data_IF_827989840910
#
_entry.id   IF_827989840910
#
_cell.length_a   1.000
_cell.length_b   1.000
_cell.length_c   1.000
_cell.angle_alpha   90.00
_cell.angle_beta   90.00
_cell.angle_gamma   90.00
#
_symmetry.space_group_name_H-M   'P 1'
#
loop_
_entity.id
_entity.type
_entity.pdbx_description
1 polymer ?
#
# COMPACT_ATOMS: atom_id res chain seq x y z
N UNK A 1 -52.97 57.82 89.14
CA UNK A 1 -53.04 59.29 89.67
C UNK A 1 -52.39 60.28 88.45
N UNK A 2 -53.46 61.10 87.83
CA UNK A 2 -53.24 61.52 86.74
C UNK A 2 -54.30 62.13 85.81
N UNK A 3 -54.72 63.06 86.57
CA UNK A 3 -55.43 64.08 86.26
C UNK A 3 -55.57 64.77 84.60
N UNK A 4 -56.40 65.22 83.41
CA UNK A 4 -57.35 65.62 83.43
C UNK A 4 -57.66 66.58 81.65
N UNK A 5 -59.08 67.04 81.37
CA UNK A 5 -59.33 66.71 79.95
C UNK A 5 -59.38 68.49 79.73
N UNK A 6 -59.59 68.36 78.59
CA UNK A 6 -60.55 69.56 77.39
C UNK A 6 -59.94 69.57 76.39
N UNK A 7 -60.74 69.65 74.80
CA UNK A 7 -62.13 70.72 74.90
C UNK A 7 -62.62 70.52 73.15
N UNK A 8 -63.95 70.16 73.22
CA UNK A 8 -64.99 71.11 72.81
C UNK A 8 -64.54 70.92 70.72
N UNK A 9 -65.72 70.63 69.73
CA UNK A 9 -65.48 70.80 68.52
C UNK A 9 -65.98 70.60 67.49
N UNK A 10 -67.42 70.44 67.98
CA UNK A 10 -68.67 70.99 66.59
C UNK A 10 -68.84 69.65 65.71
N UNK A 11 -70.33 69.08 65.93
CA UNK A 11 -71.22 68.90 64.47
C UNK A 11 -71.24 68.55 63.42
N UNK A 12 -72.16 68.83 62.43
CA UNK A 12 -72.91 67.31 62.08
C UNK A 12 -72.60 67.10 60.95
N UNK A 13 -72.94 65.06 61.03
CA UNK A 13 -73.75 65.08 59.86
C UNK A 13 -73.32 65.47 58.52
N UNK A 14 -73.12 64.77 57.25
CA UNK A 14 -73.82 64.06 56.35
C UNK A 14 -73.70 62.79 55.30
N UNK A 15 -74.60 62.30 54.89
CA UNK A 15 -74.87 61.08 54.69
C UNK A 15 -73.83 60.13 54.41
N UNK A 16 -74.03 59.13 54.19
CA UNK A 16 -74.15 57.76 52.70
C UNK A 16 -74.12 56.87 52.91
N UNK A 17 -75.05 55.99 52.87
CA UNK A 17 -75.11 54.51 53.18
C UNK A 17 -74.47 54.35 52.40
N UNK A 18 -73.92 52.51 53.64
CA UNK A 18 -73.24 51.83 53.49
C UNK A 18 -73.59 50.75 52.25
N UNK A 19 -72.76 50.50 51.56
CA UNK A 19 -72.64 49.13 50.14
C UNK A 19 -72.31 48.39 51.08
N UNK A 20 -72.53 47.59 50.78
CA UNK A 20 -72.42 45.72 51.23
C UNK A 20 -73.67 44.85 51.41
N UNK A 21 -73.45 43.39 51.48
CA UNK A 21 -73.04 42.48 49.72
C UNK A 21 -73.99 41.45 50.17
N UNK A 22 -73.70 40.78 48.69
CA UNK A 22 -73.89 39.32 48.70
C UNK A 22 -75.29 39.07 48.51
N UNK A 23 -75.61 37.70 47.16
CA UNK A 23 -76.04 37.18 47.22
C UNK A 23 -76.01 35.97 46.14
N UNK A 24 -75.09 34.88 46.66
CA UNK A 24 -75.15 33.72 46.96
C UNK A 24 -75.20 32.37 45.09
N UNK A 25 -75.61 33.02 43.47
CA UNK A 25 -76.13 32.37 43.14
C UNK A 25 -74.27 32.57 42.42
N UNK A 26 -73.61 33.22 42.09
CA UNK A 26 -72.44 33.11 41.36
C UNK A 26 -71.01 32.08 42.36
N UNK A 27 -71.37 31.85 43.56
CA UNK A 27 -71.09 31.04 44.31
C UNK A 27 -70.74 29.05 44.19
N UNK A 28 -71.97 29.31 43.36
CA UNK A 28 -72.22 27.37 42.99
C UNK A 28 -71.69 27.31 41.39
N UNK A 29 -71.74 28.22 40.75
CA UNK A 29 -71.06 27.79 39.12
C UNK A 29 -69.23 27.61 39.56
N UNK A 30 -68.89 28.03 40.72
CA UNK A 30 -67.25 28.14 40.73
C UNK A 30 -67.05 26.50 41.40
N UNK A 31 -68.09 25.57 41.63
CA UNK A 31 -67.41 24.37 42.52
C UNK A 31 -67.19 23.16 41.53
N UNK A 32 -67.06 23.80 39.57
CA UNK A 32 -66.98 22.10 39.04
C UNK A 32 -65.13 22.15 38.49
N UNK A 33 -64.19 23.13 38.89
CA UNK A 33 -62.78 23.16 37.99
C UNK A 33 -61.87 23.11 39.54
N UNK A 34 -61.86 22.09 40.56
CA UNK A 34 -60.74 21.55 41.86
C UNK A 34 -60.14 20.70 41.42
N UNK A 35 -60.44 19.89 39.95
CA UNK A 35 -59.23 18.32 40.21
C UNK A 35 -58.53 18.75 38.93
N UNK A 36 -57.78 19.89 38.77
CA UNK A 36 -56.47 20.25 38.40
C UNK A 36 -55.25 19.62 39.65
N UNK A 37 -55.33 18.28 39.25
CA UNK A 37 -53.69 17.81 40.50
C UNK A 37 -52.78 18.65 39.80
N UNK A 38 -52.57 19.25 40.88
CA UNK A 38 -51.43 20.48 41.51
C UNK A 38 -50.19 19.23 41.17
N UNK A 39 -50.07 18.31 40.95
CA UNK A 39 -48.56 17.61 40.54
C UNK A 39 -47.70 18.41 39.62
N UNK A 40 -46.30 19.19 39.89
CA UNK A 40 -45.45 19.46 39.29
C UNK A 40 -46.17 18.40 37.59
N UNK A 41 -46.14 19.31 36.43
CA UNK A 41 -46.73 18.73 35.22
C UNK A 41 -45.37 17.76 34.70
N UNK A 42 -45.16 16.83 34.86
CA UNK A 42 -44.26 15.96 34.91
C UNK A 42 -43.69 16.06 33.55
N UNK A 43 -44.07 16.55 32.68
CA UNK A 43 -43.69 17.34 31.08
C UNK A 43 -42.65 18.20 31.44
N UNK A 44 -42.83 19.20 31.98
CA UNK A 44 -42.38 20.70 32.28
C UNK A 44 -40.74 20.85 32.14
N UNK A 45 -40.21 19.23 33.12
CA UNK A 45 -39.32 18.81 33.44
C UNK A 45 -38.46 17.79 32.19
N UNK A 46 -39.32 17.79 31.06
CA UNK A 46 -38.66 17.13 29.80
C UNK A 46 -37.45 18.40 29.62
N UNK A 47 -36.41 18.13 29.42
CA UNK A 47 -35.74 19.08 28.97
C UNK A 47 -35.46 18.53 27.25
N UNK A 48 -35.71 19.83 26.52
CA UNK A 48 -35.81 19.93 24.65
C UNK A 48 -34.59 18.67 24.72
N UNK A 49 -35.05 17.31 23.76
CA UNK A 49 -34.84 16.57 23.23
C UNK A 49 -33.70 17.49 22.55
N UNK A 50 -31.88 17.35 22.77
CA UNK A 50 -30.95 17.46 22.17
C UNK A 50 -30.93 16.90 20.85
N UNK A 51 -31.08 17.14 19.58
CA UNK A 51 -31.14 15.88 18.46
C UNK A 51 -29.80 15.83 18.96
N UNK A 52 -29.45 14.48 18.49
CA UNK A 52 -27.74 14.20 18.61
C UNK A 52 -27.06 15.17 17.12
N UNK A 53 -26.41 15.72 17.65
CA UNK A 53 -25.54 16.13 16.02
C UNK A 53 -25.53 15.02 15.65
N UNK A 54 -25.75 15.15 13.81
CA UNK A 54 -25.84 13.97 13.02
C UNK A 54 -24.02 13.60 13.35
N UNK A 55 -24.06 12.56 13.76
CA UNK A 55 -22.59 11.96 14.07
C UNK A 55 -21.71 12.31 13.19
N UNK A 56 -21.08 13.22 12.64
CA UNK A 56 -20.66 13.57 11.38
C UNK A 56 -19.77 12.30 11.27
N UNK A 57 -19.36 11.45 10.46
CA UNK A 57 -18.75 10.77 10.08
C UNK A 57 -17.25 11.01 10.44
N UNK A 58 -17.13 10.39 11.90
CA UNK A 58 -15.81 10.56 12.59
C UNK A 58 -15.02 9.56 12.00
N UNK A 59 -13.03 10.17 12.00
CA UNK A 59 -12.54 9.33 11.13
C UNK A 59 -12.45 7.59 11.53
N UNK A 60 -12.55 6.89 10.43
CA UNK A 60 -12.26 5.52 10.76
C UNK A 60 -11.31 5.18 12.11
N UNK A 61 -11.32 5.27 13.42
CA UNK A 61 -10.29 4.74 14.46
C UNK A 61 -8.85 4.70 13.65
N UNK A 62 -8.10 5.51 14.58
CA UNK A 62 -7.00 5.55 13.78
C UNK A 62 -5.91 4.02 13.78
N UNK A 63 -6.42 3.07 14.12
CA UNK A 63 -5.87 1.15 13.15
C UNK A 63 -6.64 1.22 11.93
N UNK A 64 -7.32 1.72 11.80
CA UNK A 64 -7.63 1.71 10.18
C UNK A 64 -6.40 2.06 9.44
N UNK A 65 -5.89 3.52 9.73
CA UNK A 65 -4.74 3.27 8.41
C UNK A 65 -3.58 2.91 9.00
N UNK A 66 -3.18 2.47 9.77
CA UNK A 66 -2.31 0.43 10.52
C UNK A 66 -2.57 0.12 9.59
N UNK A 67 -4.18 -0.69 9.66
CA UNK A 67 -4.58 -1.55 8.30
C UNK A 67 -3.96 -1.21 6.82
N UNK A 68 -5.01 0.02 6.28
CA UNK A 68 -4.28 0.26 5.27
C UNK A 68 -2.71 0.45 4.67
N UNK A 69 -2.11 0.93 6.11
CA UNK A 69 -0.97 0.88 5.67
C UNK A 69 0.14 -0.26 5.77
N UNK A 70 -0.28 -1.46 6.64
CA UNK A 70 0.48 -2.74 6.00
C UNK A 70 -0.39 -3.19 5.16
N UNK A 71 -1.57 -2.98 4.51
CA UNK A 71 -2.19 -3.41 3.00
C UNK A 71 -1.12 -3.14 1.93
N UNK A 72 -1.02 -1.88 2.12
CA UNK A 72 -0.31 -1.13 0.92
C UNK A 72 1.33 -1.46 1.41
N UNK A 73 1.78 -1.59 2.41
CA UNK A 73 2.87 -2.49 2.37
C UNK A 73 3.21 -3.70 1.89
N UNK A 74 2.61 -4.49 2.04
CA UNK A 74 1.94 -6.03 1.80
C UNK A 74 1.70 -6.07 -0.34
N UNK A 75 0.81 -4.91 -0.49
CA UNK A 75 1.13 -4.87 -1.63
C UNK A 75 2.17 -4.58 -2.46
N UNK A 76 2.85 -3.53 -1.95
CA UNK A 76 4.22 -2.99 -2.62
C UNK A 76 5.31 -3.91 -3.05
N UNK A 77 5.15 -4.82 -1.17
CA UNK A 77 6.29 -6.34 -1.10
C UNK A 77 5.86 -7.16 -2.65
N UNK A 78 4.66 -7.89 -2.62
CA UNK A 78 4.20 -8.59 -2.98
C UNK A 78 4.37 -7.86 -5.15
N UNK A 79 4.39 -6.73 -5.20
CA UNK A 79 4.81 -6.01 -6.35
C UNK A 79 6.33 -6.38 -6.55
N UNK A 80 6.70 -5.78 -5.70
CA UNK A 80 8.14 -5.79 -5.84
C UNK A 80 8.81 -6.70 -6.12
N UNK A 81 8.55 -8.03 -5.54
CA UNK A 81 8.65 -9.41 -5.50
C UNK A 81 8.35 -10.24 -7.22
N UNK A 82 6.89 -9.54 -7.36
CA UNK A 82 6.66 -10.00 -8.80
C UNK A 82 7.01 -9.17 -10.01
N UNK A 83 7.80 -8.25 -10.00
CA UNK A 83 8.52 -6.95 -10.95
C UNK A 83 9.85 -7.76 -10.41
N UNK A 84 10.63 -8.57 -9.29
CA UNK A 84 11.86 -8.87 -9.42
C UNK A 84 11.70 -10.05 -10.41
N UNK A 85 10.85 -10.59 -9.89
CA UNK A 85 10.41 -12.13 -10.76
C UNK A 85 10.37 -12.00 -12.67
N UNK A 86 9.26 -10.82 -12.81
CA UNK A 86 9.16 -10.67 -14.02
C UNK A 86 10.73 -10.16 -15.06
N UNK A 87 11.38 -9.50 -14.05
CA UNK A 87 12.53 -8.70 -14.82
C UNK A 87 13.47 -10.13 -15.08
N UNK A 88 13.58 -10.77 -13.86
CA UNK A 88 14.40 -11.99 -14.16
C UNK A 88 14.17 -12.60 -15.60
N UNK A 89 12.90 -12.81 -15.82
CA UNK A 89 12.43 -13.44 -16.84
C UNK A 89 12.62 -12.63 -18.54
N UNK A 90 12.49 -11.75 -18.31
CA UNK A 90 12.60 -10.51 -19.11
C UNK A 90 14.23 -10.62 -19.90
N UNK A 91 15.08 -9.97 -18.98
CA UNK A 91 16.34 -9.69 -19.36
C UNK A 91 16.47 -11.28 -20.02
N UNK A 92 16.34 -12.65 -19.72
CA UNK A 92 16.61 -13.71 -20.21
C UNK A 92 15.95 -13.82 -21.65
N UNK A 93 14.66 -13.60 -21.69
CA UNK A 93 14.22 -13.81 -22.64
C UNK A 93 14.62 -12.80 -24.06
N UNK A 94 15.06 -11.79 -23.82
CA UNK A 94 15.78 -11.04 -24.33
C UNK A 94 17.03 -11.25 -24.89
N UNK A 95 18.02 -11.59 -23.60
CA UNK A 95 19.64 -12.38 -24.15
C UNK A 95 19.52 -13.89 -25.07
N UNK A 96 18.28 -14.67 -24.65
CA UNK A 96 18.08 -15.76 -25.74
C UNK A 96 17.62 -15.42 -27.02
N UNK A 97 16.77 -14.39 -27.21
CA UNK A 97 16.38 -13.92 -28.43
C UNK A 97 17.67 -13.33 -29.23
N UNK A 98 18.52 -12.33 -28.72
CA UNK A 98 19.37 -12.12 -29.32
C UNK A 98 20.94 -13.18 -29.43
N UNK A 99 20.84 -14.29 -28.67
CA UNK A 99 21.67 -15.40 -28.94
C UNK A 99 20.85 -15.95 -30.70
N UNK A 100 19.60 -16.60 -30.40
CA UNK A 100 19.00 -17.01 -31.82
C UNK A 100 19.14 -16.03 -32.72
N UNK A 101 19.17 -14.74 -32.41
CA UNK A 101 19.48 -13.70 -34.03
C UNK A 101 20.75 -14.11 -34.16
N UNK A 102 21.89 -14.16 -33.10
CA UNK A 102 23.23 -14.45 -33.85
C UNK A 102 23.44 -15.60 -34.61
N UNK A 103 22.87 -16.45 -34.35
CA UNK A 103 22.73 -18.17 -34.84
C UNK A 103 22.24 -17.83 -36.05
N UNK A 104 21.22 -17.49 -36.31
CA UNK A 104 20.64 -17.52 -37.70
C UNK A 104 20.91 -16.46 -38.81
N UNK A 105 21.43 -15.52 -38.26
CA UNK A 105 22.21 -14.43 -38.93
C UNK A 105 23.50 -14.09 -39.22
N UNK A 106 24.29 -14.70 -38.41
CA UNK A 106 25.75 -14.97 -38.58
C UNK A 106 26.15 -15.62 -39.52
N UNK A 107 26.93 -15.43 -40.79
CA UNK A 107 27.33 -15.79 -42.00
C UNK A 107 28.44 -16.86 -41.57
N UNK A 108 28.37 -18.24 -42.35
CA UNK A 108 29.18 -19.15 -42.43
C UNK A 108 30.66 -19.24 -42.53
N UNK A 109 31.12 -17.57 -43.52
CA UNK A 109 32.44 -16.97 -43.44
C UNK A 109 33.29 -16.36 -42.50
N UNK A 110 32.38 -15.73 -41.22
CA UNK A 110 33.02 -15.29 -40.10
C UNK A 110 32.81 -16.10 -39.19
N UNK A 111 33.44 -16.71 -38.77
CA UNK A 111 33.19 -17.41 -37.38
C UNK A 111 33.82 -17.19 -36.34
N UNK A 112 34.78 -16.06 -36.46
CA UNK A 112 35.58 -15.47 -35.70
C UNK A 112 34.79 -14.67 -34.82
N UNK A 113 34.06 -14.01 -35.80
CA UNK A 113 33.44 -12.71 -35.39
C UNK A 113 32.02 -12.90 -34.25
N UNK A 114 31.72 -14.57 -34.60
CA UNK A 114 30.34 -15.00 -34.02
C UNK A 114 30.72 -15.20 -32.60
N UNK A 115 32.43 -16.13 -32.25
CA UNK A 115 32.55 -15.90 -31.33
C UNK A 115 32.25 -14.88 -30.29
N UNK A 116 33.15 -13.85 -30.69
CA UNK A 116 33.54 -12.10 -30.08
C UNK A 116 31.82 -12.57 -29.72
N UNK A 117 30.84 -11.98 -30.67
CA UNK A 117 29.29 -11.70 -30.16
C UNK A 117 28.91 -12.25 -28.94
N UNK A 118 29.25 -13.81 -29.31
CA UNK A 118 28.73 -14.73 -28.37
C UNK A 118 29.31 -14.50 -26.86
N UNK A 119 30.44 -14.09 -26.92
CA UNK A 119 31.31 -13.82 -25.71
C UNK A 119 30.84 -12.40 -25.19
N UNK A 120 30.99 -11.66 -25.53
CA UNK A 120 30.13 -10.19 -25.41
C UNK A 120 28.95 -10.31 -24.68
N UNK A 121 27.96 -11.35 -25.35
CA UNK A 121 26.86 -11.17 -24.75
C UNK A 121 26.60 -11.61 -23.32
N UNK A 122 27.57 -12.85 -23.23
CA UNK A 122 27.69 -13.71 -22.15
C UNK A 122 28.46 -12.58 -21.03
N UNK A 123 29.17 -11.95 -21.40
CA UNK A 123 29.74 -10.86 -20.58
C UNK A 123 28.50 -9.88 -20.13
N UNK A 124 28.00 -9.41 -20.25
CA UNK A 124 26.60 -8.43 -20.39
C UNK A 124 25.60 -9.24 -19.71
N UNK A 125 25.55 -10.14 -19.88
CA UNK A 125 24.27 -11.67 -18.93
C UNK A 125 25.29 -11.31 -17.51
N UNK A 126 26.67 -11.91 -17.47
CA UNK A 126 26.83 -12.10 -16.15
C UNK A 126 27.07 -10.41 -15.24
N UNK A 127 27.38 -9.45 -16.18
CA UNK A 127 27.62 -8.71 -15.20
C UNK A 127 26.13 -7.71 -14.67
N UNK A 128 25.07 -8.19 -15.13
CA UNK A 128 24.03 -7.43 -15.20
C UNK A 128 23.22 -8.87 -13.87
N UNK A 129 23.48 -10.16 -14.14
CA UNK A 129 23.50 -11.09 -13.11
C UNK A 129 24.18 -11.36 -11.55
N UNK A 130 25.40 -10.79 -12.00
CA UNK A 130 26.38 -10.90 -10.66
C UNK A 130 27.01 -9.64 -10.57
N UNK A 131 25.87 -8.57 -9.46
CA UNK A 131 26.60 -7.19 -8.83
C UNK A 131 28.20 -7.89 -8.13
N UNK A 132 29.36 -7.71 -8.96
CA UNK A 132 30.72 -7.82 -8.27
C UNK A 132 31.48 -7.23 -9.66
N UNK A 133 32.75 -6.41 -9.18
CA UNK A 133 33.61 -5.79 -10.08
C UNK A 133 34.94 -7.35 -10.32
N UNK A 134 34.55 -8.72 -10.24
CA UNK A 134 34.96 -9.29 -10.28
C UNK A 134 35.04 -10.22 -11.68
N UNK A 135 33.73 -10.15 -12.45
CA UNK A 135 33.39 -10.81 -13.57
C UNK A 135 34.01 -9.93 -14.63
N UNK A 136 34.21 -8.43 -14.87
CA UNK A 136 34.54 -7.91 -15.40
C UNK A 136 36.19 -8.21 -16.06
N UNK A 137 36.88 -8.81 -15.06
CA UNK A 137 38.41 -9.13 -15.24
C UNK A 137 38.62 -10.55 -15.34
N UNK A 138 37.17 -11.61 -15.18
CA UNK A 138 37.62 -12.76 -15.58
C UNK A 138 37.85 -13.41 -17.30
N UNK A 139 39.28 -13.54 -17.68
CA UNK A 139 39.37 -14.41 -18.78
C UNK A 139 39.94 -15.78 -18.90
N UNK A 140 39.90 -16.11 -20.01
CA UNK A 140 40.60 -17.34 -20.16
C UNK A 140 39.83 -18.63 -19.31
N UNK A 141 40.59 -19.36 -18.59
CA UNK A 141 40.05 -20.35 -18.65
C UNK A 141 39.30 -20.42 -17.39
N UNK A 142 39.65 -19.22 -16.72
CA UNK A 142 39.11 -18.50 -15.21
C UNK A 142 37.05 -18.07 -15.18
N UNK A 143 37.22 -17.87 -16.64
CA UNK A 143 36.19 -17.21 -17.44
C UNK A 143 35.17 -18.92 -17.66
N UNK A 144 36.27 -19.48 -18.46
CA UNK A 144 34.93 -20.77 -18.26
C UNK A 144 34.60 -21.28 -17.39
N UNK A 145 35.67 -21.76 -16.11
CA UNK A 145 35.38 -22.36 -15.17
C UNK A 145 34.13 -21.55 -14.24
N UNK A 146 33.66 -19.72 -14.09
CA UNK A 146 32.76 -19.32 -13.83
C UNK A 146 31.99 -19.53 -14.19
N UNK A 147 31.72 -19.76 -15.60
CA UNK A 147 30.50 -19.98 -16.44
C UNK A 147 30.07 -21.35 -16.12
N UNK A 148 30.69 -22.30 -15.97
CA UNK A 148 30.36 -23.33 -15.77
C UNK A 148 29.82 -23.78 -14.02
N UNK A 149 30.45 -22.80 -13.22
CA UNK A 149 29.93 -23.25 -11.58
C UNK A 149 28.99 -22.28 -11.19
N UNK A 150 28.60 -21.13 -12.08
CA UNK A 150 27.23 -20.33 -12.14
C UNK A 150 25.76 -20.61 -12.91
N UNK A 151 26.06 -22.33 -13.33
CA UNK A 151 24.50 -22.87 -13.47
C UNK A 151 24.57 -23.47 -11.93
N UNK A 152 23.21 -23.41 -12.41
CA UNK A 152 22.06 -24.13 -11.35
C UNK A 152 22.90 -25.80 -10.94
N UNK A 153 23.29 -26.16 -9.95
CA UNK A 153 23.20 -27.74 -9.66
C UNK A 153 21.84 -28.34 -10.03
N UNK A 154 22.64 -29.76 -11.12
CA UNK A 154 21.68 -30.68 -11.38
C UNK A 154 21.29 -30.04 -12.85
N UNK A 155 21.38 -29.03 -13.49
CA UNK A 155 21.43 -28.77 -14.50
C UNK A 155 23.04 -28.21 -15.28
N UNK A 156 23.68 -29.41 -15.06
CA UNK A 156 24.94 -29.78 -15.48
C UNK A 156 24.63 -30.59 -16.79
N UNK A 157 25.40 -30.37 -17.86
CA UNK A 157 25.53 -31.45 -19.04
C UNK A 157 26.65 -31.01 -19.79
N UNK A 158 27.38 -32.59 -19.80
CA UNK A 158 28.62 -32.42 -20.14
C UNK A 158 28.96 -31.78 -21.52
N UNK A 159 27.92 -32.09 -22.95
CA UNK A 159 27.67 -31.91 -24.43
C UNK A 159 27.80 -30.19 -23.98
N UNK A 160 27.64 -29.53 -23.15
CA UNK A 160 27.16 -27.95 -23.42
C UNK A 160 28.03 -27.28 -22.04
N UNK A 161 29.08 -27.84 -21.75
CA UNK A 161 30.43 -27.22 -20.79
C UNK A 161 31.25 -26.14 -21.46
N UNK A 162 31.20 -25.58 -20.95
CA UNK A 162 32.56 -24.25 -21.68
C UNK A 162 33.85 -24.84 -21.46
N UNK A 163 34.78 -25.56 -22.37
CA UNK A 163 35.83 -25.90 -21.75
C UNK A 163 37.12 -24.63 -22.16
N UNK A 164 38.41 -24.64 -21.19
CA UNK A 164 38.95 -23.35 -21.01
C UNK A 164 39.84 -23.28 -22.96
N UNK A 165 40.19 -24.37 -23.68
CA UNK A 165 40.41 -24.01 -25.11
C UNK A 165 39.00 -23.37 -25.87
N UNK A 166 37.92 -22.99 -25.29
CA UNK A 166 37.29 -21.73 -26.01
C UNK A 166 37.72 -20.16 -25.96
N UNK A 167 38.14 -20.05 -25.18
CA UNK A 167 39.12 -18.50 -25.15
C UNK A 167 39.76 -18.15 -26.07
N UNK A 168 40.59 -19.20 -25.70
CA UNK A 168 42.01 -19.58 -26.83
C UNK A 168 41.12 -19.32 -28.58
N UNK A 169 40.30 -20.51 -28.70
CA UNK A 169 39.23 -20.42 -29.75
C UNK A 169 38.83 -19.07 -30.58
N UNK A 170 38.23 -18.37 -29.53
CA UNK A 170 37.41 -17.13 -30.05
C UNK A 170 38.19 -16.01 -30.28
N UNK A 171 39.56 -15.81 -29.79
CA UNK A 171 40.75 -14.90 -30.89
C UNK A 171 41.53 -15.95 -31.70
N UNK A 172 41.30 -16.64 -32.35
CA UNK A 172 42.26 -17.33 -33.08
C UNK A 172 41.44 -16.53 -34.49
N UNK A 173 42.59 -16.17 -35.93
CA UNK A 173 41.99 -15.41 -36.94
C UNK A 173 41.15 -16.76 -37.67
N UNK A 174 41.53 -18.00 -37.63
CA UNK A 174 40.73 -18.67 -38.17
C UNK A 174 39.67 -19.62 -38.09
N UNK A 175 39.15 -18.85 -36.55
CA UNK A 175 37.62 -18.76 -36.20
C UNK A 175 37.31 -20.24 -35.50
N UNK A 176 36.21 -20.28 -35.25
CA UNK A 176 35.34 -21.40 -35.02
C UNK A 176 34.87 -22.78 -35.67
N UNK A 177 35.56 -24.03 -35.54
CA UNK A 177 34.73 -25.40 -35.96
C UNK A 177 33.37 -25.28 -36.59
N UNK A 178 32.72 -25.45 -37.60
CA UNK A 178 31.40 -25.74 -37.51
C UNK A 178 30.39 -26.37 -36.27
N UNK A 179 31.45 -27.42 -35.74
CA UNK A 179 30.59 -28.48 -34.49
C UNK A 179 31.04 -27.45 -33.08
N UNK A 180 32.11 -26.98 -33.32
CA UNK A 180 32.78 -25.55 -32.03
C UNK A 180 31.25 -24.44 -32.18
N UNK A 181 31.25 -24.14 -32.91
CA UNK A 181 30.20 -23.07 -33.36
C UNK A 181 28.77 -23.44 -32.78
N UNK A 182 28.18 -25.05 -32.88
CA UNK A 182 27.51 -25.34 -32.35
C UNK A 182 26.96 -25.28 -31.06
N UNK A 183 28.71 -26.18 -30.46
CA UNK A 183 28.51 -26.59 -29.24
C UNK A 183 28.65 -25.03 -28.43
N UNK A 184 29.51 -24.05 -28.50
CA UNK A 184 29.01 -22.33 -27.74
C UNK A 184 27.72 -22.14 -28.18
N UNK A 185 27.06 -22.41 -29.01
CA UNK A 185 26.14 -22.08 -29.15
C UNK A 185 25.02 -22.74 -27.78
N UNK A 186 25.18 -23.58 -27.64
CA UNK A 186 24.10 -24.43 -26.95
C UNK A 186 24.69 -24.28 -25.51
N UNK A 187 26.00 -24.11 -25.20
CA UNK A 187 26.42 -23.86 -24.15
C UNK A 187 26.11 -22.56 -23.90
N UNK A 188 26.37 -21.05 -24.69
CA UNK A 188 25.00 -20.33 -24.38
C UNK A 188 24.05 -20.02 -23.68
N UNK A 189 22.93 -20.74 -24.63
CA UNK A 189 21.73 -21.12 -24.30
C UNK A 189 21.53 -21.72 -22.80
N UNK A 190 22.49 -22.68 -22.52
CA UNK A 190 21.97 -23.16 -21.51
C UNK A 190 22.24 -22.25 -20.33
N UNK A 191 23.79 -21.53 -20.30
CA UNK A 191 24.33 -20.79 -19.16
C UNK A 191 23.31 -19.65 -19.04
N UNK A 192 22.83 -19.34 -19.87
CA UNK A 192 21.31 -17.66 -20.08
C UNK A 192 20.23 -18.37 -19.51
N UNK A 193 19.58 -19.09 -19.99
CA UNK A 193 18.40 -20.03 -19.26
C UNK A 193 18.78 -20.19 -17.74
N UNK A 194 19.97 -20.86 -17.49
CA UNK A 194 20.19 -21.62 -16.18
C UNK A 194 20.94 -21.01 -14.93
N UNK A 195 21.99 -19.95 -15.62
CA UNK A 195 22.57 -19.24 -14.42
C UNK A 195 21.70 -18.97 -13.56
N UNK A 196 22.74 -18.83 -11.82
CA UNK A 196 22.21 -18.58 -10.85
C UNK A 196 22.79 -17.05 -11.11
N UNK A 197 21.67 -16.32 -10.79
CA UNK A 197 21.70 -14.88 -10.05
C UNK A 197 22.38 -14.70 -8.74
N UNK A 198 23.35 -13.93 -8.55
CA UNK A 198 23.40 -13.75 -6.95
C UNK A 198 22.27 -13.45 -6.26
N UNK A 199 21.87 -13.88 -5.68
CA UNK A 199 20.96 -13.68 -4.60
C UNK A 199 20.36 -12.41 -4.03
#
# INVERSE_FOLDING_TARGET
MGDRPATAGHSPALFQHRRAPVSRVAALLWRRQALTVQGDDPLARLQPLRQPLETGWWPPAPGWWLLAALVLLLAAAGAWQLWRRHQRRRYRRQALAQLEALQASWPANDPAGFGGQCNRLLKIVALRSFPGDTVAALSGEAWSEFLNASVKAGKENSDSRFTPAFDLQLYRPDGIDPASRDQLYRASRRWIAHHEAAS
#
